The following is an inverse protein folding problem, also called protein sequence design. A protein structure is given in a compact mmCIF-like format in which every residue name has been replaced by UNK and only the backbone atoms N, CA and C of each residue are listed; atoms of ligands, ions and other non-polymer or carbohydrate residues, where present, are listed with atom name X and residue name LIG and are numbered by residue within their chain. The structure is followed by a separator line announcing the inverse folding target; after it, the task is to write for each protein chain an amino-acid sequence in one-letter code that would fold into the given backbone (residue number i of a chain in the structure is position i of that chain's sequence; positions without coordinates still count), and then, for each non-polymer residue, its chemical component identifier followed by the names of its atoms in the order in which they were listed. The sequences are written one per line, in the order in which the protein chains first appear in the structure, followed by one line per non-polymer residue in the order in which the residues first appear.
data_IF_855019492104
#
_entry.id   IF_855019492104
#
_cell.length_a   1.000
_cell.length_b   1.000
_cell.length_c   1.000
_cell.angle_alpha   90.00
_cell.angle_beta   90.00
_cell.angle_gamma   90.00
#
_symmetry.space_group_name_H-M   'P 1'
#
loop_
_entity.id
_entity.type
_entity.pdbx_description
1 polymer ?
#
# COMPACT_ATOMS: atom_id res chain seq x y z
N UNK A 1 13.78 -2.53 -26.58
CA UNK A 1 12.39 -2.01 -25.70
C UNK A 1 13.35 -1.80 -24.62
N UNK A 2 13.37 -0.54 -23.93
CA UNK A 2 13.49 -0.06 -22.63
C UNK A 2 12.37 -0.28 -21.53
N UNK A 3 12.89 -1.32 -20.17
CA UNK A 3 12.03 -1.47 -19.42
C UNK A 3 11.94 -0.61 -18.28
N UNK A 4 10.65 -0.13 -18.04
CA UNK A 4 10.85 0.45 -16.82
C UNK A 4 10.05 -0.09 -15.49
N UNK A 5 10.58 -0.88 -14.49
CA UNK A 5 9.83 -1.08 -13.47
C UNK A 5 9.81 0.36 -12.41
N UNK A 6 8.77 0.64 -11.83
CA UNK A 6 8.08 1.27 -11.06
C UNK A 6 7.90 0.87 -9.96
N UNK A 7 8.71 1.32 -8.95
CA UNK A 7 8.24 1.02 -7.45
C UNK A 7 7.21 2.15 -6.93
N UNK A 8 6.18 1.92 -5.71
CA UNK A 8 5.10 2.31 -5.27
C UNK A 8 5.80 3.97 -5.10
N UNK A 9 6.86 4.10 -5.31
CA UNK A 9 7.52 5.32 -4.90
C UNK A 9 7.75 6.57 -6.22
N UNK A 10 7.22 5.91 -7.58
CA UNK A 10 6.90 6.70 -8.88
C UNK A 10 6.05 8.31 -8.47
N UNK A 11 5.26 8.31 -7.42
CA UNK A 11 4.84 9.18 -6.84
C UNK A 11 5.06 10.16 -5.46
N UNK A 12 6.48 10.46 -5.29
CA UNK A 12 7.03 11.66 -4.33
C UNK A 12 5.83 12.96 -3.94
N UNK A 13 4.76 13.35 -5.27
CA UNK A 13 4.56 14.23 -4.94
C UNK A 13 3.41 14.31 -6.14
N UNK A 14 1.76 14.66 -5.54
CA UNK A 14 1.16 14.80 -6.61
C UNK A 14 1.49 15.70 -7.39
N UNK A 15 1.66 16.51 -7.87
CA UNK A 15 2.63 17.45 -8.91
C UNK A 15 3.11 16.09 -10.55
N UNK A 16 3.85 15.72 -9.63
CA UNK A 16 4.89 14.09 -10.74
C UNK A 16 3.91 13.82 -11.08
N UNK A 17 2.74 12.92 -10.22
CA UNK A 17 1.95 11.87 -10.86
C UNK A 17 0.53 12.62 -11.47
N UNK A 18 0.12 13.88 -11.48
CA UNK A 18 -1.28 14.24 -11.95
C UNK A 18 -0.43 15.15 -12.67
N UNK A 19 0.59 15.64 -13.18
CA UNK A 19 1.15 16.22 -14.24
C UNK A 19 2.04 15.67 -15.48
N UNK A 20 1.67 14.48 -15.19
CA UNK A 20 1.27 13.66 -16.50
C UNK A 20 0.14 13.51 -16.99
N UNK A 21 -0.46 14.60 -17.29
CA UNK A 21 -1.77 14.76 -18.48
C UNK A 21 -2.11 13.82 -19.40
N UNK A 22 -0.98 13.09 -19.53
CA UNK A 22 -1.04 11.76 -20.71
C UNK A 22 -0.41 10.35 -20.62
N UNK A 23 -0.08 9.99 -19.50
CA UNK A 23 0.28 8.65 -19.32
C UNK A 23 0.12 7.54 -20.51
N UNK A 24 -1.47 8.27 -21.08
CA UNK A 24 -1.82 7.62 -22.24
C UNK A 24 -1.11 7.57 -23.83
N UNK A 25 -0.73 8.86 -23.58
CA UNK A 25 0.17 9.25 -24.91
C UNK A 25 1.94 9.26 -24.68
N UNK A 26 2.19 8.85 -23.66
CA UNK A 26 3.40 8.93 -23.41
C UNK A 26 4.24 7.68 -23.10
N UNK A 27 2.83 6.40 -22.80
CA UNK A 27 3.21 4.96 -22.79
C UNK A 27 1.92 4.12 -23.46
N UNK A 28 1.90 4.92 -24.58
CA UNK A 28 0.27 3.88 -25.64
C UNK A 28 1.20 2.65 -25.90
N UNK A 29 0.89 1.67 -25.28
CA UNK A 29 1.30 0.12 -25.58
C UNK A 29 2.24 -0.30 -24.53
N UNK A 30 2.48 0.34 -24.14
CA UNK A 30 3.14 -0.11 -22.44
C UNK A 30 2.56 -0.59 -21.86
N UNK A 31 2.90 -1.48 -20.45
CA UNK A 31 2.20 -1.88 -19.36
C UNK A 31 2.90 -1.03 -18.24
N UNK A 32 2.14 -0.73 -17.31
CA UNK A 32 2.56 0.13 -16.15
C UNK A 32 1.54 -0.46 -14.81
N UNK A 33 3.05 -1.46 -13.98
CA UNK A 33 2.39 -1.71 -12.72
C UNK A 33 3.38 -0.73 -11.60
N UNK A 34 2.50 -0.59 -10.21
CA UNK A 34 3.05 -0.12 -9.56
C UNK A 34 2.61 -1.57 -8.09
N UNK A 35 4.09 -2.04 -8.01
CA UNK A 35 4.51 -3.06 -7.16
C UNK A 35 3.72 -2.32 -5.49
N UNK A 36 2.38 -3.67 -5.75
CA UNK A 36 2.05 -3.24 -3.68
C UNK A 36 2.32 -4.91 -3.24
N UNK A 37 3.59 -5.42 -3.00
CA UNK A 37 3.12 -6.68 -2.06
C UNK A 37 2.37 -6.62 -0.80
N UNK A 38 1.82 -5.97 -0.63
CA UNK A 38 1.11 -5.63 0.59
C UNK A 38 -0.21 -6.09 0.58
N UNK A 39 -0.80 -6.34 -0.45
CA UNK A 39 -1.98 -6.84 -1.43
C UNK A 39 -1.82 -8.16 -1.40
N UNK A 40 -0.55 -8.78 -1.47
CA UNK A 40 -0.60 -10.54 -1.87
C UNK A 40 0.29 -10.62 -0.36
N UNK A 41 0.12 -10.08 0.93
CA UNK A 41 0.08 -10.63 2.54
C UNK A 41 -1.01 -11.95 2.57
N UNK A 42 -0.59 -12.97 3.00
CA UNK A 42 -1.69 -13.96 3.60
C UNK A 42 -2.64 -13.58 4.48
N UNK A 43 -1.71 -12.85 5.09
CA UNK A 43 -2.76 -11.58 6.14
C UNK A 43 -3.81 -10.66 5.84
N UNK A 44 -3.80 -10.32 4.90
CA UNK A 44 -4.72 -9.09 3.73
C UNK A 44 -5.80 -10.10 3.36
N UNK A 45 -5.27 -11.35 2.88
CA UNK A 45 -6.38 -12.13 1.79
C UNK A 45 -7.35 -12.82 3.24
N UNK A 46 -7.01 -13.25 4.55
CA UNK A 46 -7.31 -13.30 5.59
C UNK A 46 -8.06 -12.12 6.06
N UNK A 47 -8.04 -11.09 6.15
CA UNK A 47 -8.84 -9.87 6.60
C UNK A 47 -9.94 -9.61 6.07
N UNK A 48 -9.75 -10.22 4.32
CA UNK A 48 -10.68 -9.98 3.44
C UNK A 48 -11.65 -10.66 3.62
N UNK A 49 -11.31 -12.22 3.73
CA UNK A 49 -12.64 -12.78 3.61
C UNK A 49 -13.09 -13.62 4.94
N UNK A 50 -12.77 -13.27 6.17
CA UNK A 50 -12.96 -12.44 7.74
C UNK A 50 -13.85 -11.72 7.32
N UNK A 51 -13.60 -10.51 6.62
CA UNK A 51 -14.86 -9.14 6.43
C UNK A 51 -15.97 -9.45 6.07
N UNK A 52 -16.00 -10.91 5.07
CA UNK A 52 -17.06 -10.63 3.89
C UNK A 52 -18.25 -11.65 4.93
N UNK A 53 -17.67 -12.92 6.05
CA UNK A 53 -18.86 -13.19 7.07
C UNK A 53 -19.41 -12.73 8.14
N UNK A 54 -18.59 -11.00 8.11
CA UNK A 54 -19.51 -10.21 9.23
C UNK A 54 -20.51 -9.19 8.99
N UNK A 55 -20.94 -8.92 9.98
CA UNK A 55 -22.23 -7.92 9.62
C UNK A 55 -21.26 -6.87 9.33
N UNK A 56 -21.84 -5.70 8.22
CA UNK A 56 -21.38 -4.79 7.37
C UNK A 56 -20.53 -3.89 8.66
N UNK A 57 -19.14 -3.25 8.50
CA UNK A 57 -18.71 -2.69 8.80
C UNK A 57 -19.72 -1.51 8.58
N UNK A 58 -19.76 -0.51 9.84
CA UNK A 58 -20.05 0.67 10.11
C UNK A 58 -19.06 2.04 10.57
N UNK A 59 -17.67 1.53 10.91
CA UNK A 59 -16.88 2.19 11.51
C UNK A 59 -15.41 1.59 11.41
N UNK A 60 -14.39 1.89 10.59
CA UNK A 60 -13.17 1.34 10.94
C UNK A 60 -12.28 2.63 11.49
N UNK A 61 -10.96 1.81 11.90
CA UNK A 61 -9.74 2.69 12.50
C UNK A 61 -8.67 1.60 11.73
N UNK A 62 -8.12 2.27 11.38
CA UNK A 62 -6.39 1.61 10.91
C UNK A 62 -5.34 2.17 11.24
N UNK A 63 -4.35 1.74 11.92
CA UNK A 63 -3.07 2.09 12.69
C UNK A 63 -1.96 1.66 11.91
N UNK A 64 -1.09 2.57 11.17
CA UNK A 64 0.36 1.66 11.61
C UNK A 64 1.39 2.62 12.01
N UNK A 65 2.32 1.18 12.75
CA UNK A 65 3.19 2.40 13.58
C UNK A 65 4.77 1.77 13.11
N UNK A 66 5.52 2.74 12.88
CA UNK A 66 6.82 2.12 12.73
C UNK A 66 7.89 2.79 12.88
N UNK A 67 9.38 2.52 13.52
CA UNK A 67 10.70 3.18 13.15
C UNK A 67 10.83 4.04 12.32
N UNK A 68 11.44 5.45 11.99
CA UNK A 68 11.77 6.47 11.24
C UNK A 68 13.60 6.33 12.04
N UNK A 69 14.51 5.09 11.43
CA UNK A 69 15.90 5.59 11.59
C UNK A 69 16.26 7.03 10.88
N UNK A 70 17.49 7.22 10.95
CA UNK A 70 18.53 8.35 10.14
C UNK A 70 18.51 8.13 8.62
N UNK A 71 17.51 6.93 8.11
CA UNK A 71 17.46 6.99 6.12
C UNK A 71 16.18 7.36 5.84
N UNK A 72 16.43 7.38 4.38
CA UNK A 72 15.11 7.82 3.45
C UNK A 72 13.81 8.00 3.99
N UNK A 73 13.12 7.30 4.55
CA UNK A 73 11.76 7.10 4.80
C UNK A 73 11.53 8.45 5.93
N UNK A 74 12.56 8.66 7.05
CA UNK A 74 12.26 10.01 7.33
C UNK A 74 12.70 11.46 6.85
N UNK A 75 13.46 11.50 5.62
CA UNK A 75 13.59 12.47 4.62
C UNK A 75 12.45 12.39 3.66
N UNK A 76 11.66 13.81 4.03
CA UNK A 76 10.20 13.33 3.68
C UNK A 76 10.70 13.96 1.79
N UNK A 77 11.92 14.70 1.91
CA UNK A 77 12.30 14.70 -0.14
C UNK A 77 12.89 13.60 -0.39
N UNK A 78 13.06 12.74 0.07
CA UNK A 78 12.90 11.63 -0.61
C UNK A 78 11.86 10.61 -0.49
N UNK A 79 11.09 10.37 0.37
CA UNK A 79 10.16 8.94 0.64
C UNK A 79 8.88 10.08 -0.27
N UNK A 80 8.43 11.26 0.48
CA UNK A 80 7.55 12.00 -0.24
C UNK A 80 6.73 12.40 1.19
N UNK A 81 6.05 12.76 0.93
CA UNK A 81 4.86 13.45 2.08
C UNK A 81 4.06 11.56 2.63
N UNK A 82 3.77 11.75 4.06
CA UNK A 82 3.78 10.53 4.43
C UNK A 82 2.41 9.98 4.17
N UNK A 83 1.14 10.71 3.14
CA UNK A 83 0.55 9.60 2.58
C UNK A 83 1.03 8.77 1.49
N UNK A 84 1.98 9.21 0.67
CA UNK A 84 2.24 8.73 -0.43
C UNK A 84 3.76 7.45 0.09
N UNK A 85 4.27 7.83 1.12
CA UNK A 85 5.30 6.36 1.97
C UNK A 85 4.02 5.61 2.86
N UNK A 86 3.09 6.25 2.87
CA UNK A 86 1.74 5.54 3.68
C UNK A 86 1.29 5.00 2.23
N UNK A 87 1.25 4.90 1.24
CA UNK A 87 0.06 4.36 -0.05
C UNK A 87 -0.11 3.16 0.35
N UNK A 88 0.43 2.20 0.24
CA UNK A 88 0.12 0.92 0.76
C UNK A 88 -1.44 0.60 1.55
N UNK A 89 -1.36 1.29 2.56
CA UNK A 89 -2.25 1.77 3.52
C UNK A 89 -3.79 2.04 2.95
N UNK A 90 -3.57 3.03 1.71
CA UNK A 90 -4.57 3.21 1.57
C UNK A 90 -5.17 2.42 0.63
N UNK A 91 -4.40 1.77 -0.40
CA UNK A 91 -4.48 0.37 -1.00
C UNK A 91 -5.40 -0.75 -0.36
N UNK A 92 -5.42 -0.80 1.18
CA UNK A 92 -5.81 -2.06 1.98
C UNK A 92 -7.15 -1.51 2.37
N UNK A 93 -7.16 0.04 2.28
CA UNK A 93 -8.78 0.53 2.73
C UNK A 93 -9.70 0.58 1.42
N UNK A 94 -9.05 0.91 0.00
CA UNK A 94 -9.94 0.94 -0.86
C UNK A 94 -10.21 -0.61 -1.16
N UNK A 95 -9.39 -1.86 -0.72
CA UNK A 95 -9.68 -3.24 -1.39
C UNK A 95 -10.97 -3.87 -0.21
N UNK A 96 -10.79 -2.66 0.81
CA UNK A 96 -11.72 -3.35 2.06
C UNK A 96 -13.13 -2.58 1.97
N UNK A 97 -12.90 -1.39 1.48
CA UNK A 97 -13.95 -1.02 1.32
C UNK A 97 -14.17 0.15 -0.29
N UNK A 98 -13.63 0.10 -0.78
CA UNK A 98 -13.80 0.42 -2.33
C UNK A 98 -13.23 1.92 -2.22
N UNK A 99 -14.31 3.07 -3.25
CA UNK A 99 -13.64 4.14 -3.50
C UNK A 99 -13.86 5.04 -1.92
N UNK A 100 -13.32 5.92 -1.64
CA UNK A 100 -13.49 6.90 -0.44
C UNK A 100 -12.73 8.70 -0.76
N UNK A 101 -13.68 9.42 -0.12
CA UNK A 101 -13.10 10.49 -0.22
C UNK A 101 -12.68 11.12 1.16
N UNK A 102 -11.42 11.96 1.37
CA UNK A 102 -10.79 12.48 2.44
C UNK A 102 -12.02 13.51 3.16
N UNK A 103 -12.04 13.35 4.52
CA UNK A 103 -12.88 14.40 5.06
C UNK A 103 -12.12 15.71 5.83
N UNK A 104 -10.90 15.16 6.80
CA UNK A 104 -10.07 16.09 7.39
C UNK A 104 -8.66 15.16 7.33
N UNK A 105 -7.91 15.79 7.00
CA UNK A 105 -6.39 15.10 8.00
C UNK A 105 -5.83 16.47 8.71
N UNK A 106 -4.44 15.84 9.11
CA UNK A 106 -3.81 16.42 10.18
C UNK A 106 -2.55 15.88 9.84
N UNK A 107 -1.17 16.37 9.89
CA UNK A 107 0.06 16.23 10.22
C UNK A 107 0.58 17.10 11.92
N UNK A 108 0.97 16.37 12.40
CA UNK A 108 2.21 16.03 13.59
C UNK A 108 3.42 15.72 13.18
N UNK A 109 4.54 17.11 13.23
CA UNK A 109 6.16 16.66 12.75
C UNK A 109 6.89 17.55 13.98
N UNK A 110 7.28 16.44 14.78
CA UNK A 110 7.93 16.71 15.61
C UNK A 110 9.77 16.31 15.15
N UNK A 111 10.83 17.11 16.18
CA UNK A 111 11.83 16.23 15.96
C UNK A 111 12.02 14.61 15.33
N UNK A 112 11.53 13.99 16.65
CA UNK A 112 11.43 12.43 16.38
C UNK A 112 10.27 11.87 16.37
N UNK A 113 9.07 12.57 15.58
CA UNK A 113 8.36 11.74 14.96
C UNK A 113 7.16 12.43 14.14
N UNK A 114 6.86 11.72 13.19
CA UNK A 114 5.68 12.34 11.89
C UNK A 114 4.66 11.17 12.03
N UNK A 115 3.25 12.01 12.06
CA UNK A 115 2.16 11.23 12.39
C UNK A 115 1.00 11.66 11.49
N UNK A 116 0.63 11.18 10.55
CA UNK A 116 -0.64 11.82 9.69
C UNK A 116 -1.86 10.86 10.40
N UNK A 117 -2.78 11.39 10.66
CA UNK A 117 -4.21 11.06 10.86
C UNK A 117 -4.74 11.56 9.86
N UNK A 118 -5.88 10.69 8.96
CA UNK A 118 -7.15 10.95 8.46
C UNK A 118 -8.29 10.52 8.35
N UNK A 119 -9.25 11.11 8.43
CA UNK A 119 -10.94 10.63 8.65
C UNK A 119 -11.10 10.71 6.61
N UNK A 120 -11.66 9.01 6.36
CA UNK A 120 -12.16 9.02 5.21
C UNK A 120 -13.54 8.62 5.20
N UNK A 121 -14.59 8.37 3.77
CA UNK A 121 -15.57 8.00 4.03
C UNK A 121 -15.35 7.69 2.66
N UNK A 122 -16.42 6.57 2.56
CA UNK A 122 -16.99 5.31 1.96
C UNK A 122 -18.12 6.35 1.52
N UNK A 123 -18.19 5.51 0.36
CA UNK A 123 -19.71 6.16 -0.57
C UNK A 123 -21.21 6.44 0.11
N UNK A 124 -21.10 5.69 1.28
CA UNK A 124 -22.29 5.69 2.02
C UNK A 124 -21.97 6.34 3.18
N UNK A 125 -20.84 6.98 3.58
CA UNK A 125 -20.30 8.43 4.32
C UNK A 125 -20.06 7.64 6.17
N UNK A 126 -19.67 5.99 5.65
CA UNK A 126 -19.39 5.14 6.76
C UNK A 126 -17.43 6.02 7.02
N UNK A 127 -17.08 6.11 8.09
CA UNK A 127 -16.28 6.71 8.69
C UNK A 127 -15.10 5.73 8.43
N UNK A 128 -13.79 6.13 8.08
CA UNK A 128 -12.36 5.36 8.28
C UNK A 128 -11.31 6.20 8.82
N UNK A 129 -10.65 5.86 10.26
CA UNK A 129 -10.01 6.79 10.69
C UNK A 129 -8.34 5.77 10.34
N UNK A 130 -7.66 6.77 9.58
CA UNK A 130 -6.24 6.02 9.64
C UNK A 130 -5.23 7.12 10.17
N UNK A 131 -4.48 6.35 10.61
CA UNK A 131 -3.26 6.56 11.72
C UNK A 131 -1.95 5.96 10.66
N UNK A 132 -0.81 6.97 10.13
CA UNK A 132 0.19 6.70 9.60
C UNK A 132 1.24 7.33 10.95
N UNK A 133 2.07 6.25 11.75
CA UNK A 133 2.26 6.86 12.69
C UNK A 133 4.01 6.27 12.97
N UNK A 134 5.44 7.36 12.64
CA UNK A 134 6.39 7.20 12.32
C UNK A 134 7.30 7.71 13.13
N UNK A 135 8.06 6.96 14.99
CA UNK A 135 8.49 7.71 15.53
C UNK A 135 9.74 6.71 15.63
N UNK A 136 10.78 7.65 16.75
CA UNK A 136 12.26 7.19 16.79
C UNK A 136 12.04 5.79 17.64
N UNK A 137 11.87 4.56 17.69
CA UNK A 137 12.32 3.64 18.66
C UNK A 137 10.97 3.09 18.48
N UNK A 138 9.84 3.44 17.54
CA UNK A 138 8.64 2.54 17.49
C UNK A 138 9.19 1.65 16.53
N UNK A 139 7.72 0.23 17.61
CA UNK A 139 8.16 -1.03 16.79
C UNK A 139 7.20 -1.12 15.61
N UNK A 140 7.62 -1.87 14.68
CA UNK A 140 6.43 -1.77 13.59
C UNK A 140 5.55 -2.63 13.62
N UNK A 141 3.83 -2.12 13.19
CA UNK A 141 2.44 -2.54 14.14
C UNK A 141 1.59 -2.20 12.26
N UNK A 142 0.96 -3.19 12.15
CA UNK A 142 -0.25 -2.91 11.45
C UNK A 142 -1.86 -3.46 11.95
N UNK A 143 -2.39 -2.64 12.88
CA UNK A 143 -3.56 -3.16 13.11
C UNK A 143 -4.75 -2.44 12.57
N UNK A 144 -6.22 -2.95 12.70
CA UNK A 144 -7.31 -2.93 12.72
C UNK A 144 -8.17 -2.63 13.59
N UNK A 145 -9.37 -1.73 13.87
CA UNK A 145 -10.37 -2.15 14.52
C UNK A 145 -11.67 -1.85 13.48
N UNK A 146 -12.73 -2.42 13.52
CA UNK A 146 -14.19 -2.81 13.37
C UNK A 146 -15.57 -2.25 14.31
N UNK A 147 -16.18 -1.33 13.59
CA UNK A 147 -17.67 -1.53 14.86
C UNK A 147 -18.36 -1.64 13.35
N UNK A 148 -19.43 -2.95 14.06
CA UNK A 148 -20.06 -3.75 13.09
C UNK A 148 -21.71 -3.23 13.21
N UNK A 149 -22.54 -3.60 12.33
CA UNK A 149 -24.14 -2.98 12.31
C UNK A 149 -24.60 -3.57 13.05
N UNK A 150 -25.09 -4.61 13.79
CA UNK A 150 -25.25 -5.73 15.47
C UNK A 150 -24.18 -4.81 16.50
N UNK A 151 -23.82 -3.81 16.31
CA UNK A 151 -23.22 -3.08 17.93
C UNK A 151 -21.88 -3.92 17.92
N UNK A 152 -21.22 -5.27 17.55
CA UNK A 152 -20.28 -6.02 17.82
C UNK A 152 -19.30 -5.18 17.65
N UNK A 153 -18.22 -5.54 18.28
CA UNK A 153 -16.70 -5.02 17.22
C UNK A 153 -15.50 -6.29 16.80
N UNK A 154 -14.94 -5.82 16.19
CA UNK A 154 -13.83 -6.81 15.49
C UNK A 154 -12.72 -6.11 15.39
N UNK A 155 -11.46 -7.01 16.08
CA UNK A 155 -10.37 -6.30 16.15
C UNK A 155 -9.37 -7.31 15.52
N UNK A 156 -8.91 -6.45 14.12
CA UNK A 156 -7.58 -7.46 13.49
C UNK A 156 -6.10 -6.97 14.27
N UNK A 157 -5.66 -8.00 15.25
CA UNK A 157 -4.63 -7.55 16.01
C UNK A 157 -2.83 -7.02 15.51
N UNK A 158 -2.37 -6.30 15.67
CA UNK A 158 -1.30 -5.94 15.22
C UNK A 158 -0.33 -7.13 15.11
N UNK A 159 -0.16 -7.17 13.54
CA UNK A 159 1.00 -8.25 13.10
C UNK A 159 1.98 -7.61 13.35
N UNK A 160 3.03 -8.26 14.36
CA UNK A 160 4.36 -7.18 14.59
C UNK A 160 5.22 -8.84 13.36
N UNK A 161 5.72 -8.24 12.97
CA UNK A 161 7.25 -8.76 12.34
C UNK A 161 7.84 -9.53 13.05
N UNK A 162 8.01 -10.58 13.48
CA UNK A 162 8.96 -11.26 14.40
C UNK A 162 10.24 -11.02 14.19
N UNK A 163 11.24 -11.10 15.39
CA UNK A 163 12.69 -10.34 14.74
C UNK A 163 13.06 -11.91 14.16
N UNK A 164 12.70 -12.33 13.36
CA UNK A 164 13.69 -13.34 12.38
C UNK A 164 13.26 -13.21 10.76
N UNK A 165 13.37 -11.98 10.67
CA UNK A 165 14.18 -13.02 8.71
C UNK A 165 15.39 -11.62 8.41
N UNK A 166 16.68 -12.20 8.92
CA UNK A 166 17.49 -12.50 8.62
C UNK A 166 17.56 -12.64 6.84
N UNK A 167 17.59 -12.34 5.65
CA UNK A 167 17.37 -12.91 4.53
C UNK A 167 17.66 -14.30 4.32
N UNK A 168 16.63 -14.45 3.85
CA UNK A 168 16.56 -16.28 4.08
C UNK A 168 17.90 -16.95 3.38
N UNK A 169 18.46 -17.65 4.07
CA UNK A 169 19.82 -18.05 3.13
C UNK A 169 19.22 -18.69 2.05
N UNK A 170 19.08 -18.46 1.42
CA UNK A 170 19.51 -18.76 -0.39
C UNK A 170 20.81 -19.06 -0.82
N UNK A 171 21.05 -19.88 -1.47
CA UNK A 171 22.54 -20.07 -0.93
C UNK A 171 23.02 -19.00 -2.40
N UNK A 172 24.05 -18.42 -1.46
CA UNK A 172 25.13 -17.45 -2.25
C UNK A 172 24.82 -17.27 -3.99
N UNK A 173 25.01 -16.68 -4.92
CA UNK A 173 25.27 -16.85 -6.13
C UNK A 173 26.37 -17.11 -6.61
N UNK A 174 26.97 -17.26 -6.01
CA UNK A 174 28.23 -18.46 -6.38
C UNK A 174 28.09 -19.48 -5.76
N UNK A 175 27.54 -20.39 -6.26
CA UNK A 175 27.47 -21.86 -6.34
C UNK A 175 27.65 -22.20 -7.64
N UNK A 176 28.86 -22.80 -8.02
CA UNK A 176 29.21 -24.12 -8.98
C UNK A 176 28.27 -24.89 -9.36
N UNK A 177 27.80 -24.87 -10.76
CA UNK A 177 27.43 -26.36 -10.98
C UNK A 177 26.29 -27.18 -10.80
N UNK A 178 24.98 -27.31 -11.05
CA UNK A 178 24.22 -28.27 -10.89
C UNK A 178 23.12 -28.08 -11.44
N UNK A 179 22.46 -28.96 -12.10
CA UNK A 179 20.92 -28.58 -13.30
C UNK A 179 20.17 -28.38 -13.24
N UNK A 180 19.31 -27.32 -14.09
CA UNK A 180 18.49 -26.44 -13.66
C UNK A 180 17.11 -27.60 -13.61
N UNK A 181 16.47 -27.54 -12.51
CA UNK A 181 15.36 -27.59 -12.23
C UNK A 181 14.77 -26.93 -10.50
N UNK A 182 14.85 -25.51 -10.88
CA UNK A 182 14.53 -24.21 -9.83
C UNK A 182 12.98 -24.23 -10.47
N UNK A 183 11.82 -24.58 -9.24
CA UNK A 183 10.86 -24.28 -9.45
C UNK A 183 10.75 -22.60 -9.57
N UNK A 184 9.23 -22.25 -9.70
CA UNK A 184 8.62 -20.92 -9.66
C UNK A 184 9.44 -20.22 -8.61
N UNK A 185 9.76 -19.09 -8.78
CA UNK A 185 10.53 -18.25 -7.56
C UNK A 185 9.65 -17.50 -6.41
N UNK A 186 9.82 -18.29 -5.56
CA UNK A 186 9.01 -18.25 -4.11
C UNK A 186 9.28 -16.49 -3.20
N UNK A 187 8.16 -16.25 -3.11
CA UNK A 187 8.62 -14.95 -2.27
C UNK A 187 7.07 -14.20 -2.66
N UNK A 188 7.02 -12.78 -2.14
CA UNK A 188 6.02 -11.35 -2.68
C UNK A 188 6.66 -10.86 -3.65
N UNK A 189 7.63 -10.27 -3.21
CA UNK A 189 8.14 -9.88 -4.95
C UNK A 189 8.37 -10.53 -5.88
N UNK A 190 8.90 -12.07 -5.95
CA UNK A 190 8.46 -12.88 -6.89
C UNK A 190 7.44 -13.10 -7.45
N UNK A 191 6.68 -12.84 -6.67
CA UNK A 191 4.82 -13.24 -7.11
C UNK A 191 4.28 -11.78 -7.47
N UNK A 192 4.63 -10.62 -7.34
CA UNK A 192 4.57 -9.44 -8.03
C UNK A 192 5.09 -9.26 -9.56
N UNK A 193 6.10 -9.98 -9.58
CA UNK A 193 7.14 -9.52 -10.84
C UNK A 193 6.48 -10.90 -11.93
N UNK A 194 6.18 -11.95 -11.31
CA UNK A 194 5.38 -12.97 -12.08
C UNK A 194 4.34 -12.53 -12.47
N UNK A 195 3.52 -11.59 -11.91
CA UNK A 195 2.18 -10.61 -12.02
C UNK A 195 1.89 -10.24 -13.35
N UNK A 196 3.45 -9.25 -13.20
CA UNK A 196 3.89 -8.40 -13.99
C UNK A 196 4.01 -9.25 -15.63
N UNK A 197 5.03 -10.11 -15.31
CA UNK A 197 5.48 -10.94 -16.25
C UNK A 197 4.00 -11.11 -17.16
N UNK A 198 3.12 -11.83 -16.18
CA UNK A 198 1.87 -12.61 -16.79
C UNK A 198 0.81 -11.52 -17.62
N UNK A 199 0.76 -9.72 -17.04
CA UNK A 199 0.69 -8.97 -17.94
C UNK A 199 0.88 -8.59 -19.39
N UNK A 200 2.56 -8.48 -19.63
CA UNK A 200 3.23 -8.32 -20.42
C UNK A 200 3.08 -10.30 -21.45
N UNK A 201 2.67 -10.84 -21.46
CA UNK A 201 2.48 -12.26 -21.61
C UNK A 201 0.96 -12.27 -22.52
N UNK A 202 -0.01 -11.16 -21.94
CA UNK A 202 -1.68 -10.63 -22.56
C UNK A 202 -2.15 -11.93 -21.05
N UNK A 203 -1.93 -12.60 -20.52
CA UNK A 203 -2.71 -13.27 -19.77
C UNK A 203 -3.53 -12.76 -18.43
N UNK A 204 -3.92 -11.75 -18.31
CA UNK A 204 -4.25 -10.79 -17.54
C UNK A 204 -5.47 -9.81 -18.63
N UNK A 205 -6.30 -9.67 -18.11
CA UNK A 205 -8.05 -9.73 -18.40
C UNK A 205 -7.49 -7.74 -18.96
N UNK A 206 -7.63 -7.39 -19.72
CA UNK A 206 -8.30 -6.16 -19.87
C UNK A 206 -8.77 -5.24 -18.82
N UNK A 207 -9.80 -6.01 -18.42
CA UNK A 207 -10.96 -5.58 -17.10
C UNK A 207 -9.93 -5.46 -16.14
N UNK A 208 -9.39 -6.63 -16.03
CA UNK A 208 -8.63 -6.48 -14.56
C UNK A 208 -7.29 -5.53 -14.08
N UNK A 209 -6.75 -5.27 -15.45
CA UNK A 209 -6.11 -4.54 -15.48
C UNK A 209 -6.28 -3.03 -15.64
N UNK A 210 -7.49 -2.72 -15.99
CA UNK A 210 -8.87 -1.45 -16.14
C UNK A 210 -9.25 -1.47 -14.33
N UNK A 211 -9.38 -1.95 -13.93
CA UNK A 211 -9.85 -2.42 -12.02
C UNK A 211 -8.18 -2.04 -10.93
N UNK A 212 -7.38 -2.47 -11.65
CA UNK A 212 -6.19 -2.24 -10.79
C UNK A 212 -5.74 -0.56 -11.09
N UNK A 213 -5.65 -0.10 -12.23
CA UNK A 213 -5.58 1.07 -13.12
C UNK A 213 -6.16 1.85 -11.94
N UNK A 214 -7.61 2.08 -12.06
CA UNK A 214 -8.57 2.90 -11.11
C UNK A 214 -8.24 2.50 -9.84
N UNK A 215 -7.70 1.93 -8.77
CA UNK A 215 -7.48 1.42 -8.02
C UNK A 215 -6.30 2.27 -7.42
N UNK A 216 -5.04 2.06 -8.46
CA UNK A 216 -3.91 3.07 -8.27
C UNK A 216 -4.76 4.55 -8.02
N UNK A 217 -4.65 4.87 -9.20
CA UNK A 217 -5.19 6.37 -9.51
C UNK A 217 -5.79 7.41 -8.33
N UNK A 218 -6.84 6.20 -7.94
CA UNK A 218 -7.86 6.09 -7.16
C UNK A 218 -6.66 6.86 -5.69
N UNK A 219 -6.03 5.78 -5.28
CA UNK A 219 -5.42 5.52 -4.12
C UNK A 219 -4.24 7.27 -4.17
N UNK A 220 -3.41 7.35 -4.98
CA UNK A 220 -2.86 8.25 -5.59
C UNK A 220 -3.19 9.44 -5.23
N UNK A 221 -4.78 9.96 -6.12
CA UNK A 221 -5.85 11.19 -5.18
C UNK A 221 -5.79 11.23 -3.97
N UNK A 222 -6.42 10.14 -3.06
CA UNK A 222 -6.85 9.99 -1.68
C UNK A 222 -5.37 10.62 -0.64
N UNK A 223 -4.17 9.94 -1.41
CA UNK A 223 -2.92 10.09 -1.33
C UNK A 223 -2.34 11.98 -0.82
N UNK A 224 -2.96 12.59 -2.18
CA UNK A 224 -2.18 14.02 -2.49
C UNK A 224 -3.92 14.68 -1.70
N UNK A 225 -5.08 14.30 -1.60
CA UNK A 225 -5.81 15.06 -1.17
C UNK A 225 -5.78 15.10 0.95
N UNK A 226 -5.50 13.92 0.95
CA UNK A 226 -4.45 13.84 2.79
C UNK A 226 -3.25 15.01 2.59
N UNK A 227 -2.36 15.18 1.84
CA UNK A 227 -1.85 16.18 1.75
C UNK A 227 -2.11 17.47 1.96
N UNK A 228 -2.84 17.60 1.01
CA UNK A 228 -3.46 18.84 0.93
C UNK A 228 -4.26 19.55 2.36
N UNK A 229 -4.99 18.64 2.26
CA UNK A 229 -5.65 19.27 3.70
C UNK A 229 -4.98 19.11 5.51
N UNK A 230 -3.65 18.09 5.37
CA UNK A 230 -2.36 18.16 6.32
C UNK A 230 -1.84 19.69 6.46
N UNK A 231 -1.79 20.16 5.52
CA UNK A 231 -0.81 21.18 4.83
C UNK A 231 -1.76 22.36 4.88
N UNK A 232 -3.09 22.75 4.78
CA UNK A 232 -3.65 24.16 4.91
C UNK A 232 -3.86 24.28 6.47
#
# INVERSE_FOLDING_TARGET
AWEELAEPECAISPRKTLEIPNWSALYHGLILQEEDIGLHLPQQKELRETLKSKPRVTKAKMTFSATFSNQWIGDLTRAGFPSFSGLSRIHIVYTLFGEVTVSKASLLREENRICITATLLTKDKRPIEWTEDRGEGFQRSFGMDFELEDGSKFHYPPSTPSPSHGAPSGPSPHGEGGDAKSGPPKGLFAADLLLFLSKLRGEVKEEEMAEEKARVLHCLEVAGEIERLATL
#
